data_IF_235569747949
#
_entry.id   IF_235569747949
#
_cell.length_a   1.000
_cell.length_b   1.000
_cell.length_c   1.000
_cell.angle_alpha   90.00
_cell.angle_beta   90.00
_cell.angle_gamma   90.00
#
_symmetry.space_group_name_H-M   'P 1'
#
loop_
_entity.id
_entity.type
_entity.pdbx_description
1 polymer ?
#
# COMPACT_ATOMS: atom_id res chain seq x y z
N UNK A 1 -18.19 11.26 6.66
CA UNK A 1 -17.76 9.95 7.44
C UNK A 1 -16.75 10.07 7.42
N UNK A 2 -15.42 10.29 8.79
CA UNK A 2 -13.60 10.32 8.38
C UNK A 2 -13.64 9.17 9.60
N UNK A 3 -14.23 8.61 10.93
CA UNK A 3 -14.11 7.98 11.72
C UNK A 3 -13.64 6.25 10.75
N UNK A 4 -12.52 5.43 11.46
CA UNK A 4 -12.33 4.45 11.04
C UNK A 4 -13.24 3.16 12.04
N UNK A 5 -14.28 3.73 12.76
CA UNK A 5 -14.68 2.79 13.76
C UNK A 5 -15.83 1.95 12.47
N UNK A 6 -15.52 0.37 12.74
CA UNK A 6 -16.63 -0.35 11.73
C UNK A 6 -18.06 0.07 11.97
N UNK A 7 -18.33 0.50 10.76
CA UNK A 7 -20.02 0.63 10.55
C UNK A 7 -20.60 -0.78 10.73
N UNK A 8 -20.26 -1.69 10.71
CA UNK A 8 -21.02 -3.25 10.62
C UNK A 8 -20.13 -4.06 11.54
N UNK A 9 -20.92 -5.30 12.53
CA UNK A 9 -19.97 -6.02 12.98
C UNK A 9 -21.06 -7.53 12.37
N UNK A 10 -20.30 -8.47 12.64
CA UNK A 10 -20.75 -9.83 12.58
C UNK A 10 -21.15 -10.70 13.86
N UNK A 11 -22.53 -10.63 14.76
CA UNK A 11 -22.62 -10.63 16.19
C UNK A 11 -23.80 -12.27 15.70
N UNK A 12 -23.09 -13.23 16.90
CA UNK A 12 -24.05 -14.39 17.13
C UNK A 12 -24.99 -14.09 17.97
N UNK A 13 -26.43 -14.60 17.53
CA UNK A 13 -26.95 -14.31 18.42
C UNK A 13 -27.34 -16.00 19.57
N UNK A 14 -26.39 -15.74 20.36
CA UNK A 14 -26.34 -16.54 21.39
C UNK A 14 -26.26 -18.04 21.39
N UNK A 15 -26.04 -18.18 20.08
CA UNK A 15 -25.37 -20.19 19.68
C UNK A 15 -24.53 -20.18 18.72
N UNK A 16 -24.08 -21.80 18.96
CA UNK A 16 -22.66 -22.24 18.11
C UNK A 16 -23.28 -22.85 17.01
N UNK A 17 -23.76 -21.71 16.51
CA UNK A 17 -24.24 -22.18 14.99
C UNK A 17 -24.42 -21.53 13.77
N UNK A 18 -23.79 -21.93 12.67
CA UNK A 18 -23.07 -20.99 11.29
C UNK A 18 -24.38 -19.89 10.99
N UNK A 19 -25.63 -20.85 11.15
CA UNK A 19 -26.64 -20.01 9.97
C UNK A 19 -27.27 -18.72 11.17
N UNK A 20 -26.44 -18.58 13.20
CA UNK A 20 -27.66 -17.65 13.32
C UNK A 20 -26.30 -16.52 13.82
N UNK A 21 -25.64 -16.12 12.58
CA UNK A 21 -24.49 -15.37 12.40
C UNK A 21 -25.30 -13.82 11.84
N UNK A 22 -25.80 -12.82 12.13
CA UNK A 22 -26.45 -11.47 11.96
C UNK A 22 -24.70 -10.81 11.32
N UNK A 23 -25.29 -10.10 9.90
CA UNK A 23 -24.65 -8.77 9.44
C UNK A 23 -24.95 -7.50 10.58
N UNK A 24 -24.82 -7.18 11.23
CA UNK A 24 -25.42 -5.77 11.93
C UNK A 24 -24.69 -4.64 11.67
N UNK A 25 -25.47 -3.55 10.99
CA UNK A 25 -24.77 -2.22 10.47
C UNK A 25 -25.53 -1.08 11.44
N UNK A 26 -24.57 -0.70 12.16
CA UNK A 26 -24.66 0.74 13.47
C UNK A 26 -24.57 2.32 12.48
N UNK A 27 -25.14 2.67 12.53
CA UNK A 27 -24.78 4.42 12.58
C UNK A 27 -23.51 4.55 13.03
N UNK A 28 -22.66 5.01 12.32
CA UNK A 28 -21.18 5.26 13.05
C UNK A 28 -21.68 6.97 13.25
N UNK A 29 -22.76 8.02 12.76
CA UNK A 29 -22.62 9.20 13.27
C UNK A 29 -23.92 9.38 14.42
N UNK A 30 -24.12 10.80 14.53
CA UNK A 30 -25.61 10.82 15.20
C UNK A 30 -26.10 11.74 14.01
N UNK A 31 -27.27 11.01 13.37
CA UNK A 31 -28.69 11.78 11.96
C UNK A 31 -29.88 11.90 12.35
N UNK A 32 -30.47 13.12 12.63
CA UNK A 32 -31.65 13.58 12.26
C UNK A 32 -32.69 12.55 11.79
N UNK A 33 -33.67 12.74 12.57
CA UNK A 33 -35.11 11.87 11.72
C UNK A 33 -35.37 13.10 10.22
N UNK A 34 -35.03 12.14 9.57
CA UNK A 34 -35.28 12.45 7.51
C UNK A 34 -34.00 13.07 7.23
N UNK A 35 -33.07 12.78 7.85
CA UNK A 35 -31.35 12.57 7.14
C UNK A 35 -31.08 11.12 6.98
N UNK A 36 -30.03 11.45 5.53
CA UNK A 36 -29.73 9.92 5.40
C UNK A 36 -28.36 9.54 6.22
N UNK A 37 -28.37 8.37 6.38
CA UNK A 37 -27.18 7.60 7.41
C UNK A 37 -26.01 7.29 6.03
N UNK A 38 -24.75 7.57 6.08
CA UNK A 38 -23.42 7.13 5.39
C UNK A 38 -22.47 6.43 6.39
N UNK A 39 -21.93 5.81 5.74
CA UNK A 39 -20.67 5.16 6.03
C UNK A 39 -19.25 5.72 5.81
N UNK A 40 -18.32 5.19 6.09
CA UNK A 40 -16.81 5.46 5.53
C UNK A 40 -16.84 4.05 4.60
N UNK A 41 -16.34 3.99 3.31
CA UNK A 41 -16.51 2.97 2.54
C UNK A 41 -14.24 2.13 2.47
N UNK A 42 -13.51 3.23 2.63
CA UNK A 42 -12.59 3.00 2.76
C UNK A 42 -11.54 4.39 3.08
N UNK A 43 -10.76 4.61 3.97
CA UNK A 43 -9.87 5.67 4.90
C UNK A 43 -8.59 5.85 3.53
N UNK A 44 -8.15 4.71 2.87
CA UNK A 44 -6.82 4.19 2.58
C UNK A 44 -6.80 4.42 1.00
N UNK A 45 -8.40 4.05 0.66
CA UNK A 45 -8.52 4.33 -0.82
C UNK A 45 -7.76 5.42 -1.62
N UNK A 46 -7.36 5.52 -2.70
CA UNK A 46 -6.92 6.62 -3.33
C UNK A 46 -8.47 6.96 -4.34
N UNK A 47 -8.29 7.78 -4.82
CA UNK A 47 -9.47 8.54 -5.49
C UNK A 47 -9.58 7.64 -7.01
N UNK A 48 -8.50 7.10 -7.89
CA UNK A 48 -8.86 5.94 -9.09
C UNK A 48 -9.23 4.59 -7.92
N UNK A 49 -8.75 4.39 -6.99
CA UNK A 49 -9.68 2.68 -6.20
C UNK A 49 -11.15 3.29 -6.08
N UNK A 50 -11.39 4.82 -5.75
CA UNK A 50 -13.12 4.65 -5.43
C UNK A 50 -13.76 5.30 -6.74
N UNK A 51 -12.93 5.71 -7.92
CA UNK A 51 -13.83 6.23 -9.34
C UNK A 51 -14.27 4.71 -10.09
N UNK A 52 -12.77 3.84 -10.01
CA UNK A 52 -12.91 2.21 -10.19
C UNK A 52 -13.97 1.10 -9.53
N UNK A 53 -14.16 1.62 -8.02
CA UNK A 53 -14.65 -0.05 -7.63
C UNK A 53 -16.25 1.08 -7.57
N UNK A 54 -16.35 2.27 -7.20
CA UNK A 54 -17.50 2.78 -6.97
C UNK A 54 -18.44 4.03 -7.71
N UNK A 55 -17.64 4.40 -8.56
CA UNK A 55 -18.14 5.28 -9.94
C UNK A 55 -17.92 6.42 -9.56
N UNK A 56 -17.00 7.15 -8.39
CA UNK A 56 -17.57 8.49 -7.90
C UNK A 56 -15.79 8.51 -7.33
N UNK A 57 -15.58 10.09 -6.89
CA UNK A 57 -14.45 10.43 -6.10
C UNK A 57 -14.44 11.62 -5.04
N UNK A 58 -14.15 11.43 -4.39
CA UNK A 58 -13.88 12.67 -3.12
C UNK A 58 -13.09 14.19 -3.19
N UNK A 59 -13.93 15.22 -3.35
CA UNK A 59 -13.13 16.29 -3.52
C UNK A 59 -11.70 16.71 -3.08
N UNK A 60 -11.59 15.42 -1.65
CA UNK A 60 -10.27 15.74 -0.93
C UNK A 60 -9.29 15.79 -1.67
N UNK A 61 -8.10 16.68 -1.48
CA UNK A 61 -6.46 16.58 -2.77
C UNK A 61 -5.82 15.22 -2.00
N UNK A 62 -6.03 15.29 -0.60
CA UNK A 62 -5.25 13.84 0.26
C UNK A 62 -5.66 12.38 -0.34
N UNK A 63 -6.50 12.32 -1.36
CA UNK A 63 -7.17 11.44 -1.71
C UNK A 63 -6.09 10.78 -3.08
N UNK A 64 -6.01 11.91 -3.67
CA UNK A 64 -5.02 11.61 -5.40
C UNK A 64 -3.63 11.25 -4.56
N UNK A 65 -3.55 9.72 -5.32
CA UNK A 65 -2.51 8.98 -5.62
C UNK A 65 -2.01 8.43 -6.91
N UNK A 66 -0.80 8.18 -7.61
CA UNK A 66 0.19 7.60 -8.34
C UNK A 66 0.71 6.36 -8.22
N UNK A 67 1.10 5.56 -9.10
CA UNK A 67 1.53 4.75 -8.53
C UNK A 67 2.45 4.32 -8.90
N UNK A 68 3.59 4.13 -9.10
CA UNK A 68 5.28 4.08 -9.84
C UNK A 68 5.55 2.71 -9.43
N UNK A 69 5.32 1.93 -10.61
CA UNK A 69 6.17 0.58 -10.88
C UNK A 69 7.56 1.11 -11.53
N UNK A 70 8.44 -0.06 -10.73
CA UNK A 70 9.95 -0.01 -10.44
C UNK A 70 9.79 -1.54 -10.90
N UNK A 71 10.98 -2.17 -11.82
CA UNK A 71 11.37 -3.54 -11.92
C UNK A 71 13.00 -3.53 -12.28
N UNK A 72 13.28 -4.31 -11.85
CA UNK A 72 14.92 -4.95 -12.12
C UNK A 72 14.60 -5.98 -13.13
N UNK A 73 15.00 -5.19 -14.50
CA UNK A 73 14.95 -5.70 -15.76
C UNK A 73 15.93 -7.15 -15.56
N UNK A 74 15.41 -8.08 -16.34
CA UNK A 74 16.22 -9.31 -16.96
C UNK A 74 17.22 -9.33 -17.91
N UNK A 75 17.14 -7.85 -18.58
CA UNK A 75 18.52 -7.45 -19.27
C UNK A 75 19.97 -6.49 -18.56
N UNK A 76 19.15 -6.47 -17.45
CA UNK A 76 20.51 -6.39 -16.46
C UNK A 76 21.48 -7.03 -16.39
N UNK A 77 23.15 -6.30 -16.45
CA UNK A 77 24.16 -7.35 -16.50
C UNK A 77 23.82 -7.74 -14.71
N UNK A 78 23.35 -7.52 -13.56
CA UNK A 78 23.63 -7.30 -12.25
C UNK A 78 22.23 -7.98 -11.70
N UNK A 79 21.09 -8.46 -12.77
CA UNK A 79 19.94 -9.02 -12.49
C UNK A 79 19.64 -9.61 -11.43
N UNK A 80 20.53 -10.82 -11.22
CA UNK A 80 20.82 -11.83 -10.41
C UNK A 80 20.79 -11.39 -8.99
N UNK A 81 22.11 -10.58 -9.23
CA UNK A 81 22.87 -9.91 -7.56
C UNK A 81 21.68 -9.17 -6.92
N UNK A 82 21.13 -8.16 -7.63
CA UNK A 82 19.90 -7.06 -7.87
C UNK A 82 18.64 -7.45 -7.37
N UNK A 83 17.97 -8.77 -7.75
CA UNK A 83 16.91 -9.80 -7.41
C UNK A 83 17.12 -10.17 -5.98
N UNK A 84 18.02 -10.66 -5.23
CA UNK A 84 18.71 -11.24 -4.45
C UNK A 84 18.48 -10.44 -3.46
N UNK A 85 19.14 -9.13 -3.57
CA UNK A 85 18.77 -8.03 -2.62
C UNK A 85 17.80 -7.35 -2.26
N UNK A 86 16.93 -7.10 -3.31
CA UNK A 86 15.75 -7.23 -3.43
C UNK A 86 14.50 -8.09 -2.30
N UNK A 87 14.55 -9.31 -2.53
CA UNK A 87 13.68 -10.16 -2.32
C UNK A 87 14.77 -10.38 -0.26
N UNK A 88 15.76 -10.49 -0.59
CA UNK A 88 16.27 -10.54 1.16
C UNK A 88 15.84 -9.23 1.53
N UNK A 89 15.52 -8.33 1.38
CA UNK A 89 14.70 -6.68 1.82
C UNK A 89 12.81 -6.61 1.60
N UNK A 90 12.52 -7.94 1.58
CA UNK A 90 10.74 -7.97 1.15
C UNK A 90 10.60 -7.09 -0.07
N UNK A 91 10.85 -7.30 -1.12
CA UNK A 91 10.50 -6.61 -2.56
C UNK A 91 10.96 -7.96 -3.66
N UNK A 92 10.02 -7.85 -4.46
CA UNK A 92 9.98 -8.74 -5.60
C UNK A 92 11.02 -8.31 -6.88
N UNK A 93 11.06 -8.96 -7.84
CA UNK A 93 11.43 -8.25 -8.99
C UNK A 93 10.88 -7.07 -9.88
N UNK A 94 9.44 -7.11 -9.10
CA UNK A 94 8.73 -5.66 -9.37
C UNK A 94 7.93 -4.99 -8.23
N UNK A 95 8.35 -4.26 -8.13
CA UNK A 95 7.70 -3.55 -7.15
C UNK A 95 6.38 -2.27 -7.37
N UNK A 96 5.83 -1.75 -6.56
CA UNK A 96 4.53 -0.78 -6.87
C UNK A 96 4.75 -0.02 -5.55
N UNK A 97 4.74 1.42 -5.86
CA UNK A 97 4.75 2.31 -4.81
C UNK A 97 3.69 3.30 -4.94
N UNK A 98 2.98 3.35 -4.12
CA UNK A 98 1.83 4.29 -4.08
C UNK A 98 2.09 5.65 -3.28
N UNK A 99 2.00 6.69 -4.17
CA UNK A 99 2.54 7.92 -4.18
C UNK A 99 1.58 8.76 -3.78
N UNK A 100 1.16 9.15 -2.64
CA UNK A 100 -0.38 10.05 -2.31
C UNK A 100 0.34 11.26 -2.12
N UNK A 101 -0.86 12.19 -2.85
CA UNK A 101 -0.34 14.09 -2.54
C UNK A 101 -0.71 14.48 -1.30
N UNK A 102 0.52 15.14 -0.77
CA UNK A 102 1.13 16.03 0.60
C UNK A 102 1.54 14.72 1.67
N UNK A 103 2.05 13.20 1.12
CA UNK A 103 2.62 12.25 1.72
C UNK A 103 4.03 12.21 1.74
N UNK A 104 4.80 11.98 2.65
CA UNK A 104 5.99 11.27 1.89
C UNK A 104 6.15 10.06 1.53
N UNK A 105 7.27 10.32 0.67
CA UNK A 105 7.30 8.80 -0.41
C UNK A 105 7.18 7.57 0.53
N UNK A 106 7.03 6.61 -0.14
CA UNK A 106 6.94 5.39 0.68
C UNK A 106 8.32 4.75 0.84
N UNK A 107 8.12 4.24 1.85
CA UNK A 107 9.43 3.42 2.97
C UNK A 107 9.94 2.68 1.18
N UNK A 108 10.93 2.14 1.14
CA UNK A 108 11.89 1.60 0.32
C UNK A 108 11.55 1.70 -1.01
N UNK A 109 10.74 2.74 -1.61
CA UNK A 109 11.31 3.66 -3.07
C UNK A 109 12.65 4.12 -3.43
N UNK A 110 12.76 4.95 -2.55
CA UNK A 110 14.05 5.09 -2.87
C UNK A 110 15.58 4.27 -3.09
N UNK A 111 15.45 3.45 -1.88
CA UNK A 111 16.61 2.21 -2.00
C UNK A 111 16.46 1.24 -3.64
N UNK A 112 14.56 0.89 -3.44
CA UNK A 112 14.57 -0.15 -4.93
C UNK A 112 15.02 1.01 -5.84
N UNK A 113 14.93 2.23 -6.04
CA UNK A 113 15.15 2.84 -7.37
C UNK A 113 16.43 3.35 -7.63
N UNK A 114 17.43 2.76 -6.43
CA UNK A 114 18.90 3.16 -6.50
C UNK A 114 19.30 2.13 -6.53
N UNK A 115 18.72 0.72 -6.36
CA UNK A 115 19.39 -0.38 -6.80
C UNK A 115 18.95 -0.99 -8.28
N UNK A 116 17.65 -0.44 -8.86
CA UNK A 116 17.59 -0.18 -10.31
C UNK A 116 18.74 0.33 -10.99
N UNK A 117 18.83 1.42 -10.62
CA UNK A 117 19.86 2.60 -11.45
C UNK A 117 21.68 2.10 -10.87
N UNK A 118 21.42 0.94 -9.98
CA UNK A 118 22.98 0.48 -9.74
C UNK A 118 23.63 0.24 -10.76
N UNK A 119 24.83 0.63 -10.99
CA UNK A 119 25.96 -0.15 -12.50
C UNK A 119 27.20 0.73 -12.40
N UNK A 120 27.98 -0.32 -12.54
CA UNK A 120 29.47 -0.06 -13.05
C UNK A 120 30.06 0.58 -11.85
N UNK A 121 30.31 1.58 -11.88
CA UNK A 121 31.18 2.05 -10.31
C UNK A 121 30.86 1.89 -9.05
N UNK A 122 29.38 1.14 -8.94
CA UNK A 122 29.05 1.30 -7.55
C UNK A 122 28.69 -0.61 -7.27
N UNK A 123 28.77 -1.04 -8.68
CA UNK A 123 28.49 -2.65 -8.52
C UNK A 123 29.00 -3.19 -7.62
N UNK A 124 30.07 -2.65 -6.69
CA UNK A 124 31.06 -3.79 -5.69
C UNK A 124 30.13 -3.45 -4.44
N UNK A 125 28.93 -2.77 -4.51
CA UNK A 125 28.30 -3.01 -3.27
C UNK A 125 27.32 -4.37 -3.55
N UNK A 126 26.92 -5.19 -4.34
CA UNK A 126 26.24 -6.12 -5.04
C UNK A 126 27.04 -7.55 -4.35
N UNK A 127 28.71 -7.28 -4.10
CA UNK A 127 29.73 -8.08 -3.55
C UNK A 127 29.32 -8.98 -2.34
N UNK A 128 29.65 -9.89 -1.74
CA UNK A 128 28.83 -10.98 -0.89
C UNK A 128 29.11 -10.37 0.51
N UNK A 129 30.22 -9.73 0.73
CA UNK A 129 31.15 -8.73 1.87
C UNK A 129 29.36 -7.52 2.41
N UNK A 130 29.00 -6.94 1.63
CA UNK A 130 27.62 -5.80 1.85
C UNK A 130 26.70 -6.47 1.51
N UNK A 131 26.24 -7.71 1.23
CA UNK A 131 25.37 -8.60 1.32
C UNK A 131 24.23 -8.12 2.28
N UNK A 132 24.56 -8.23 3.72
CA UNK A 132 23.99 -7.95 5.01
C UNK A 132 23.85 -6.35 4.82
N UNK A 133 24.54 -5.45 4.67
CA UNK A 133 24.37 -3.81 4.61
C UNK A 133 23.80 -2.96 4.10
N UNK A 134 23.95 -3.40 2.63
CA UNK A 134 23.85 -2.69 0.75
C UNK A 134 22.69 -2.13 1.31
N UNK A 135 21.42 -2.72 1.94
CA UNK A 135 20.06 -1.46 1.69
C UNK A 135 19.99 -0.63 2.99
N UNK A 136 21.27 -0.59 3.85
CA UNK A 136 21.20 0.80 4.47
C UNK A 136 21.95 1.83 3.81
N UNK A 137 22.85 1.27 3.06
CA UNK A 137 24.06 2.48 2.09
C UNK A 137 22.08 2.74 1.06
N UNK A 138 21.66 1.63 0.57
CA UNK A 138 20.97 2.40 -0.34
C UNK A 138 19.49 3.32 0.60
N UNK A 139 19.45 3.84 1.52
CA UNK A 139 19.04 4.31 2.03
C UNK A 139 19.34 5.60 2.74
N UNK A 140 20.81 5.81 2.78
CA UNK A 140 21.68 7.12 2.61
C UNK A 140 21.39 8.51 1.66
#
# INVERSE_FOLDING_TARGET
VTTEDHAYEVKGAAGLFSWDYLFSVRSPLSVKAGEQVYIQYDLNKSNAELALDYGFIEPNADRNAYTLTLEISESDPFFDDKLDVAESNGFAQTAYFDIFYNRPLPPGMLPYLRLVALGGTDAFLLESLFRDSIWGHLEL
#
